data_IF_787422705649
#
_entry.id   IF_787422705649
#
_cell.length_a   1.000
_cell.length_b   1.000
_cell.length_c   1.000
_cell.angle_alpha   90.00
_cell.angle_beta   90.00
_cell.angle_gamma   90.00
#
_symmetry.space_group_name_H-M   'P 1'
#
loop_
_entity.id
_entity.type
_entity.pdbx_description
1 polymer ?
#
# COMPACT_ATOMS: atom_id res chain seq x y z
N UNK A 1 -1.51 27.79 -16.85
CA UNK A 1 -0.58 26.97 -16.16
C UNK A 1 -0.66 25.20 -16.82
N UNK A 2 -1.72 24.77 -17.25
CA UNK A 2 -1.46 23.27 -17.13
C UNK A 2 -0.84 22.97 -19.09
N UNK A 3 -0.93 24.08 -19.77
CA UNK A 3 0.09 23.94 -20.30
C UNK A 3 1.69 24.29 -20.66
N UNK A 4 1.97 24.82 -19.52
CA UNK A 4 3.40 25.09 -18.88
C UNK A 4 4.11 23.82 -18.37
N UNK A 5 2.83 23.21 -17.39
CA UNK A 5 3.39 21.53 -16.96
C UNK A 5 3.38 20.63 -18.09
N UNK A 6 2.19 20.56 -19.08
CA UNK A 6 3.22 19.66 -19.79
C UNK A 6 4.11 20.26 -20.51
N UNK A 7 4.52 21.55 -21.30
CA UNK A 7 5.91 21.00 -21.55
C UNK A 7 7.12 21.02 -20.81
N UNK A 8 7.12 21.48 -18.66
CA UNK A 8 7.54 21.04 -17.74
C UNK A 8 8.03 19.44 -18.18
N UNK A 9 7.06 18.47 -18.48
CA UNK A 9 6.78 17.13 -18.23
C UNK A 9 7.63 16.77 -19.38
N UNK A 10 7.15 17.20 -20.70
CA UNK A 10 7.78 17.04 -21.81
C UNK A 10 9.21 16.94 -21.94
N UNK A 11 10.02 17.75 -21.41
CA UNK A 11 11.21 18.28 -21.36
C UNK A 11 12.02 17.27 -20.47
N UNK A 12 11.31 17.05 -19.14
CA UNK A 12 12.45 16.02 -18.51
C UNK A 12 11.88 14.52 -19.12
N UNK A 13 10.76 14.07 -20.11
CA UNK A 13 11.05 12.66 -20.26
C UNK A 13 11.80 12.84 -21.73
N UNK A 14 11.94 14.05 -22.21
CA UNK A 14 12.98 13.96 -23.72
C UNK A 14 14.44 13.48 -22.61
N UNK A 15 14.84 14.61 -21.69
CA UNK A 15 16.24 14.34 -21.04
C UNK A 15 16.79 12.64 -21.20
N UNK A 16 15.29 12.00 -20.24
CA UNK A 16 15.43 10.60 -19.51
C UNK A 16 15.51 9.88 -20.71
N UNK A 17 14.92 10.18 -21.86
CA UNK A 17 14.73 9.35 -23.32
C UNK A 17 16.43 9.50 -23.76
N UNK A 18 17.16 10.71 -24.08
CA UNK A 18 18.43 10.98 -24.70
C UNK A 18 19.53 10.28 -23.18
N UNK A 19 19.16 10.40 -22.39
CA UNK A 19 20.05 9.70 -21.11
C UNK A 19 20.06 8.19 -21.08
N UNK A 20 18.33 7.88 -21.37
CA UNK A 20 18.80 6.25 -21.08
C UNK A 20 19.28 5.68 -22.64
N UNK A 21 19.07 6.26 -23.80
CA UNK A 21 19.77 6.52 -24.82
C UNK A 21 20.87 5.57 -25.00
N UNK A 22 21.84 7.29 -24.69
CA UNK A 22 23.24 6.92 -23.95
C UNK A 22 23.60 5.58 -23.11
N UNK A 23 22.98 5.25 -22.00
CA UNK A 23 23.29 4.38 -21.49
C UNK A 23 23.29 2.84 -21.83
N UNK A 24 21.98 2.88 -23.19
CA UNK A 24 22.27 1.67 -23.54
C UNK A 24 22.82 1.38 -24.74
N UNK A 25 23.78 2.73 -25.17
CA UNK A 25 24.70 2.89 -26.22
C UNK A 25 24.06 3.02 -27.65
N UNK A 26 23.15 3.20 -27.80
CA UNK A 26 22.22 3.60 -28.91
C UNK A 26 22.52 5.14 -29.38
N UNK A 27 23.05 6.05 -28.56
CA UNK A 27 23.31 7.33 -28.56
C UNK A 27 24.84 8.43 -27.95
N UNK A 28 25.49 8.88 -28.64
CA UNK A 28 26.51 9.62 -28.01
C UNK A 28 26.05 10.77 -27.00
N UNK A 29 24.65 11.26 -27.11
CA UNK A 29 24.32 12.13 -26.96
C UNK A 29 23.81 12.53 -25.20
N UNK A 30 24.35 13.23 -24.79
CA UNK A 30 23.53 13.49 -23.62
C UNK A 30 22.59 15.03 -23.20
N UNK A 31 21.82 14.86 -22.62
CA UNK A 31 21.21 16.36 -22.09
C UNK A 31 21.29 16.38 -20.87
N UNK A 32 21.45 17.81 -20.60
CA UNK A 32 21.97 18.26 -19.07
C UNK A 32 21.16 19.24 -18.76
N UNK A 33 20.48 19.35 -17.81
CA UNK A 33 19.09 20.27 -16.70
C UNK A 33 20.07 21.50 -16.76
N UNK A 34 19.23 22.31 -17.40
CA UNK A 34 19.74 23.94 -17.30
C UNK A 34 18.76 24.11 -16.30
N UNK A 35 19.49 25.54 -15.43
CA UNK A 35 18.67 26.00 -14.33
C UNK A 35 17.40 26.55 -14.58
N UNK A 36 16.73 27.23 -16.08
CA UNK A 36 15.48 27.82 -16.39
C UNK A 36 14.52 26.23 -16.33
N UNK A 37 14.72 25.10 -16.86
CA UNK A 37 14.07 24.20 -16.80
C UNK A 37 13.47 23.86 -15.15
N UNK A 38 15.35 23.91 -14.48
CA UNK A 38 14.63 23.58 -13.18
C UNK A 38 14.00 24.65 -12.80
N UNK A 39 14.10 25.86 -12.48
CA UNK A 39 13.36 26.69 -11.95
C UNK A 39 11.75 27.23 -12.09
N UNK A 40 11.37 26.61 -13.43
CA UNK A 40 9.94 26.34 -13.83
C UNK A 40 9.61 25.29 -12.93
N UNK A 41 10.51 24.31 -13.22
CA UNK A 41 9.44 22.99 -12.14
C UNK A 41 9.43 22.97 -10.99
N UNK A 42 10.50 23.51 -10.62
CA UNK A 42 10.17 24.03 -8.94
C UNK A 42 8.82 25.24 -8.87
N UNK A 43 8.77 25.93 -9.41
CA UNK A 43 7.03 26.76 -9.32
C UNK A 43 6.02 25.76 -9.99
N UNK A 44 5.68 24.89 -11.00
CA UNK A 44 4.80 23.84 -11.28
C UNK A 44 4.50 23.31 -10.36
N UNK A 45 5.52 22.85 -9.68
CA UNK A 45 5.52 21.69 -8.45
C UNK A 45 4.70 22.42 -7.71
N UNK A 46 5.33 23.46 -6.41
CA UNK A 46 4.90 24.34 -5.39
C UNK A 46 3.51 24.94 -5.52
N UNK A 47 3.32 25.33 -7.37
CA UNK A 47 1.87 25.43 -7.40
C UNK A 47 0.66 24.40 -7.15
N UNK A 48 1.41 23.51 -8.03
CA UNK A 48 0.36 22.13 -7.86
C UNK A 48 -0.07 21.05 -6.69
N UNK A 49 1.29 21.10 -6.12
CA UNK A 49 0.85 20.70 -5.01
C UNK A 49 -0.06 21.24 -3.92
N UNK A 50 0.07 22.22 -3.85
CA UNK A 50 -1.40 23.14 -2.97
C UNK A 50 -2.40 22.94 -3.37
N UNK A 51 -2.61 23.24 -4.82
CA UNK A 51 -4.21 22.10 -5.93
C UNK A 51 -4.22 20.64 -5.77
N UNK A 52 -5.11 20.00 -4.62
CA UNK A 52 -5.05 18.59 -4.44
C UNK A 52 -6.03 17.90 -5.38
N UNK A 53 -5.93 17.85 -6.55
CA UNK A 53 -6.94 17.20 -7.22
C UNK A 53 -5.85 15.77 -7.99
N UNK A 54 -6.56 15.19 -7.84
CA UNK A 54 -5.88 13.73 -8.36
C UNK A 54 -5.01 13.48 -9.58
N UNK A 55 -5.85 14.06 -10.72
CA UNK A 55 -4.34 14.41 -11.81
C UNK A 55 -3.28 14.84 -11.57
N UNK A 56 -3.13 15.72 -11.01
CA UNK A 56 -1.89 16.57 -10.24
C UNK A 56 -0.59 15.56 -9.49
N UNK A 57 -1.17 14.74 -8.66
CA UNK A 57 -0.68 13.62 -7.77
C UNK A 57 -0.03 13.01 -8.88
N UNK A 58 0.02 12.68 -9.41
CA UNK A 58 0.44 11.67 -10.65
C UNK A 58 1.84 12.51 -11.66
N UNK A 59 1.16 13.47 -11.72
CA UNK A 59 1.77 14.45 -12.94
C UNK A 59 3.43 15.01 -11.76
N UNK A 60 3.39 14.90 -10.35
CA UNK A 60 4.03 15.69 -9.27
C UNK A 60 5.07 14.28 -9.15
N UNK A 61 4.36 13.54 -8.85
CA UNK A 61 5.36 12.02 -8.62
C UNK A 61 6.18 11.81 -9.54
N UNK A 62 5.45 11.69 -11.27
CA UNK A 62 6.57 11.58 -12.19
C UNK A 62 7.36 12.75 -12.46
N UNK A 63 7.37 14.13 -12.33
CA UNK A 63 8.34 15.04 -12.44
C UNK A 63 9.25 15.15 -11.64
N UNK A 64 9.10 14.98 -10.05
CA UNK A 64 9.94 14.39 -8.99
C UNK A 64 10.77 13.79 -8.95
N UNK A 65 10.41 12.27 -9.79
CA UNK A 65 11.07 11.00 -9.62
C UNK A 65 12.26 11.49 -11.48
N UNK A 66 11.77 12.16 -12.14
CA UNK A 66 12.42 12.55 -13.36
C UNK A 66 13.81 13.59 -12.46
N UNK A 67 12.92 14.60 -12.28
CA UNK A 67 14.06 15.52 -11.72
C UNK A 67 14.86 15.11 -10.26
N UNK A 68 14.67 13.91 -9.88
CA UNK A 68 15.75 13.56 -8.88
C UNK A 68 16.72 12.43 -9.56
N UNK A 69 16.20 11.65 -10.50
CA UNK A 69 16.77 11.09 -11.40
C UNK A 69 17.97 11.58 -12.14
N UNK A 70 17.82 12.70 -12.99
CA UNK A 70 18.54 13.79 -13.71
C UNK A 70 19.48 15.01 -13.22
N UNK A 71 19.15 15.63 -12.07
CA UNK A 71 19.35 16.56 -11.62
C UNK A 71 21.23 16.13 -10.45
N UNK A 72 22.13 17.05 -11.19
CA UNK A 72 23.65 17.08 -10.21
C UNK A 72 22.80 17.59 -9.12
N UNK A 73 22.93 16.88 -7.93
CA UNK A 73 22.96 16.78 -7.05
C UNK A 73 24.10 17.36 -5.59
N UNK A 74 25.09 17.39 -6.10
CA UNK A 74 26.28 18.08 -6.03
C UNK A 74 26.13 19.51 -6.27
N UNK A 75 25.39 20.50 -7.50
CA UNK A 75 25.49 21.45 -7.24
C UNK A 75 24.00 21.99 -6.86
N UNK A 76 23.06 20.85 -6.67
CA UNK A 76 21.58 21.76 -6.04
C UNK A 76 21.08 20.80 -5.53
N UNK A 77 20.96 20.90 -4.03
CA UNK A 77 20.30 20.41 -3.39
C UNK A 77 18.81 20.39 -3.07
N UNK A 78 18.27 19.61 -3.63
CA UNK A 78 16.98 19.26 -4.13
C UNK A 78 15.90 19.15 -2.81
N UNK A 79 16.79 17.83 -1.75
CA UNK A 79 15.86 17.51 -0.80
C UNK A 79 14.66 17.72 -0.09
N UNK A 80 15.05 18.94 0.62
CA UNK A 80 14.30 19.86 1.55
C UNK A 80 13.17 20.15 0.45
N UNK A 81 12.87 20.72 -0.59
CA UNK A 81 12.60 20.73 -1.51
C UNK A 81 10.95 19.55 -1.76
N UNK A 82 11.77 18.31 -1.63
CA UNK A 82 10.81 17.11 -2.83
C UNK A 82 10.40 16.55 -1.10
N UNK A 83 11.11 16.87 -0.41
CA UNK A 83 10.59 16.56 0.61
C UNK A 83 8.83 16.73 0.97
N UNK A 84 8.85 18.85 0.89
CA UNK A 84 7.71 19.81 1.63
C UNK A 84 6.62 19.02 0.61
N UNK A 85 7.15 18.79 -0.82
CA UNK A 85 6.48 18.44 -1.97
C UNK A 85 5.67 17.39 -1.68
N UNK A 86 6.19 15.87 -1.36
CA UNK A 86 6.19 14.92 -1.49
C UNK A 86 4.98 14.93 -0.40
N UNK A 87 5.27 15.55 1.23
CA UNK A 87 4.59 15.64 2.41
C UNK A 87 3.42 16.21 2.01
N UNK A 88 3.01 17.01 1.31
CA UNK A 88 1.99 18.19 0.94
C UNK A 88 0.62 17.19 0.17
N UNK A 89 1.24 16.37 -0.50
CA UNK A 89 0.65 15.65 -1.42
C UNK A 89 0.57 14.00 -0.98
N UNK A 90 0.66 13.92 0.47
CA UNK A 90 0.45 12.81 1.40
C UNK A 90 1.23 11.56 1.46
N UNK A 91 2.40 12.29 1.02
CA UNK A 91 3.69 11.16 1.11
C UNK A 91 4.98 11.02 2.36
N UNK A 92 4.52 11.35 3.17
CA UNK A 92 5.35 12.05 3.99
C UNK A 92 6.60 10.93 4.66
N UNK A 93 6.16 9.43 3.90
CA UNK A 93 7.30 8.66 3.90
C UNK A 93 8.46 8.95 2.98
N UNK A 94 8.39 9.37 2.47
CA UNK A 94 9.30 9.74 1.44
C UNK A 94 10.77 10.37 1.61
N UNK A 95 10.36 11.18 2.53
CA UNK A 95 11.17 12.02 3.39
C UNK A 95 12.47 11.30 3.77
N UNK A 96 12.31 9.40 4.22
CA UNK A 96 12.92 9.33 4.65
C UNK A 96 14.17 8.55 3.24
N UNK A 97 13.61 8.28 2.06
CA UNK A 97 14.28 8.16 1.29
C UNK A 97 15.12 9.34 0.44
N UNK A 98 14.77 10.45 0.27
CA UNK A 98 15.19 11.95 0.37
C UNK A 98 16.57 12.51 1.32
N UNK A 99 16.16 12.07 2.65
CA UNK A 99 17.04 12.33 3.36
C UNK A 99 17.77 11.29 4.54
N UNK A 100 19.00 10.70 4.60
CA UNK A 100 19.07 9.91 5.61
C UNK A 100 19.27 10.25 7.02
N UNK A 101 19.68 11.80 6.89
CA UNK A 101 19.62 12.29 8.61
C UNK A 101 18.06 12.00 8.90
N UNK A 102 17.14 12.36 8.18
CA UNK A 102 15.57 11.95 8.38
C UNK A 102 15.51 11.53 9.87
N UNK A 103 14.66 12.21 10.90
CA UNK A 103 14.75 11.77 12.22
C UNK A 103 13.30 10.86 12.35
N UNK A 104 13.74 8.98 12.53
CA UNK A 104 12.69 8.52 12.32
C UNK A 104 11.53 8.44 13.51
N UNK A 105 12.42 8.68 14.99
CA UNK A 105 12.08 8.18 15.97
C UNK A 105 11.09 9.62 16.79
N UNK A 106 11.62 10.96 15.82
CA UNK A 106 10.47 12.07 16.18
C UNK A 106 9.60 12.36 14.94
N UNK A 107 9.59 11.35 13.71
CA UNK A 107 8.91 11.47 12.80
C UNK A 107 9.22 13.43 12.26
N UNK A 108 10.07 13.68 12.41
CA UNK A 108 10.79 15.67 12.46
C UNK A 108 12.03 15.61 11.40
N UNK A 109 11.58 16.63 10.36
CA UNK A 109 12.58 17.01 10.06
C UNK A 109 13.37 18.36 10.29
N UNK A 110 14.84 18.09 11.04
CA UNK A 110 14.97 19.26 11.27
C UNK A 110 15.99 20.20 10.51
N UNK A 111 15.81 21.15 10.14
CA UNK A 111 16.73 21.86 9.16
C UNK A 111 16.07 22.34 7.72
N UNK A 112 14.84 22.54 7.80
CA UNK A 112 13.80 23.33 7.04
C UNK A 112 14.38 24.76 6.38
N UNK A 113 14.62 25.84 5.77
CA UNK A 113 14.61 27.13 5.93
C UNK A 113 13.66 27.92 6.27
N UNK A 114 12.28 27.16 6.49
CA UNK A 114 10.89 28.05 6.99
C UNK A 114 10.28 27.09 7.76
N UNK A 115 10.31 27.81 8.94
CA UNK A 115 9.48 27.13 10.44
C UNK A 115 7.71 27.05 10.03
N UNK A 116 7.54 27.50 9.35
CA UNK A 116 6.33 27.39 8.55
C UNK A 116 6.17 25.97 7.67
N UNK A 117 7.08 25.74 6.75
CA UNK A 117 7.36 24.48 6.16
C UNK A 117 7.39 23.30 7.50
N UNK A 118 8.72 23.74 8.52
CA UNK A 118 8.50 22.74 9.14
C UNK A 118 7.44 22.29 9.85
N UNK A 119 6.82 22.99 10.55
CA UNK A 119 5.64 22.70 11.18
C UNK A 119 4.74 22.45 10.50
N UNK A 120 4.46 22.34 9.22
CA UNK A 120 3.38 22.03 8.23
C UNK A 120 3.75 20.56 7.83
N UNK A 121 4.94 20.45 7.95
CA UNK A 121 5.81 18.51 7.74
C UNK A 121 5.28 18.26 8.96
N UNK A 122 5.35 18.80 10.02
CA UNK A 122 5.35 18.05 11.38
C UNK A 122 3.76 17.82 11.45
N UNK A 123 2.96 18.09 11.06
CA UNK A 123 1.58 18.31 10.93
C UNK A 123 1.08 17.16 10.44
N UNK A 124 1.13 16.90 9.30
CA UNK A 124 1.50 15.86 8.19
C UNK A 124 1.53 14.68 8.65
N UNK A 125 3.04 14.29 8.96
CA UNK A 125 3.56 13.34 10.01
C UNK A 125 2.85 12.98 11.23
N UNK A 126 2.52 13.93 12.15
CA UNK A 126 1.80 13.32 12.90
C UNK A 126 0.31 13.19 12.80
N UNK A 127 -0.84 13.52 11.54
CA UNK A 127 -1.71 13.22 11.09
C UNK A 127 -1.19 11.94 10.87
N UNK A 128 -0.52 11.40 9.94
CA UNK A 128 -0.46 9.77 9.31
C UNK A 128 0.74 9.02 9.84
N UNK A 129 0.90 9.03 11.39
CA UNK A 129 1.63 8.48 12.68
C UNK A 129 0.63 7.40 13.49
N UNK A 130 1.13 6.75 13.35
CA UNK A 130 0.70 5.19 13.87
C UNK A 130 0.98 4.51 14.61
N UNK A 131 0.83 3.82 16.14
CA UNK A 131 1.35 2.90 16.86
C UNK A 131 0.98 1.62 16.80
N UNK A 132 1.70 0.81 16.87
CA UNK A 132 1.74 -0.70 16.95
C UNK A 132 2.20 -0.99 18.24
N UNK A 133 1.59 -1.61 19.46
CA UNK A 133 2.70 -1.86 20.47
C UNK A 133 3.43 -0.27 20.52
N UNK A 134 4.55 -0.71 20.80
CA UNK A 134 5.78 0.05 21.07
C UNK A 134 6.08 0.44 19.85
N UNK A 135 6.38 0.37 18.52
CA UNK A 135 6.59 1.22 17.37
C UNK A 135 6.02 1.99 16.17
N UNK A 136 6.65 2.92 16.00
CA UNK A 136 5.48 4.13 15.81
C UNK A 136 5.87 3.65 13.82
N UNK A 137 4.94 3.78 13.01
CA UNK A 137 4.69 3.81 11.92
C UNK A 137 4.17 5.24 10.86
N UNK A 138 5.33 5.11 10.02
CA UNK A 138 4.45 6.93 9.09
C UNK A 138 3.87 5.70 8.19
N UNK A 139 2.98 6.80 8.10
CA UNK A 139 1.88 6.03 6.43
C UNK A 139 1.39 7.15 5.35
N UNK A 140 1.23 6.45 4.89
CA UNK A 140 0.79 7.52 3.59
C UNK A 140 -0.62 8.18 3.65
N UNK A 141 -0.79 8.96 2.63
CA UNK A 141 -2.61 9.14 3.38
C UNK A 141 -3.14 8.08 2.59
N UNK A 142 -2.77 7.56 1.80
CA UNK A 142 -3.83 6.52 1.65
C UNK A 142 -4.20 5.34 2.37
N UNK A 143 -2.46 4.96 2.97
CA UNK A 143 -2.38 3.62 4.15
C UNK A 143 -3.35 4.00 5.27
N UNK A 144 -3.01 5.31 5.29
CA UNK A 144 -3.90 6.01 6.96
C UNK A 144 -5.48 5.63 6.75
N UNK A 145 -5.66 6.54 5.41
CA UNK A 145 -7.45 6.09 5.53
C UNK A 145 -7.74 4.42 5.12
N UNK A 146 -6.98 3.83 5.03
CA UNK A 146 -7.19 2.07 5.10
C UNK A 146 -7.26 1.90 6.76
N UNK A 147 -6.11 2.18 7.42
CA UNK A 147 -5.77 2.13 8.49
C UNK A 147 -7.01 2.66 9.65
N UNK A 148 -7.67 3.73 9.30
CA UNK A 148 -8.57 3.62 9.89
C UNK A 148 -10.08 3.38 9.94
N UNK A 149 -10.06 3.03 8.14
CA UNK A 149 -11.86 2.55 8.15
C UNK A 149 -11.46 0.59 8.73
N UNK A 150 -10.45 0.25 9.05
CA UNK A 150 -10.49 -1.26 9.61
C UNK A 150 -10.85 -0.97 10.87
N UNK A 151 -11.00 0.27 11.71
CA UNK A 151 -11.79 -0.19 13.11
C UNK A 151 -13.46 -0.07 12.73
N UNK A 152 -13.90 0.78 11.73
CA UNK A 152 -15.06 1.43 11.63
C UNK A 152 -16.15 0.05 10.32
N UNK A 153 -15.42 -0.58 9.79
CA UNK A 153 -16.03 -1.08 8.53
C UNK A 153 -15.79 -2.22 8.70
N UNK A 154 -17.70 -3.29 8.42
CA UNK A 154 -17.27 -4.74 8.21
C UNK A 154 -17.22 -5.20 7.03
N UNK A 155 -17.12 -4.72 5.90
CA UNK A 155 -16.30 -5.21 4.95
C UNK A 155 -15.62 -3.82 4.05
N UNK A 156 -14.50 -4.33 3.78
CA UNK A 156 -13.70 -3.42 3.60
C UNK A 156 -13.04 -3.90 1.84
N UNK A 157 -13.05 -3.28 0.70
CA UNK A 157 -12.79 -3.58 -0.50
C UNK A 157 -11.75 -2.62 -0.89
N UNK A 158 -10.10 -3.25 -0.62
CA UNK A 158 -8.85 -2.63 -1.03
C UNK A 158 -8.35 -2.70 -2.33
N UNK A 159 -8.80 -1.83 -3.25
CA UNK A 159 -7.77 -1.75 -4.91
C UNK A 159 -7.01 -0.83 -5.55
N UNK A 160 -5.86 -0.95 -5.47
CA UNK A 160 -4.46 -0.41 -5.55
C UNK A 160 -3.67 -0.83 -6.60
N UNK A 161 -2.71 -0.10 -6.93
CA UNK A 161 -0.85 -1.05 -7.64
C UNK A 161 -0.39 -1.42 -6.50
N UNK A 162 0.38 -2.67 -6.99
CA UNK A 162 1.37 -3.77 -5.79
C UNK A 162 2.14 -2.87 -4.68
N UNK A 163 2.65 -1.62 -5.57
CA UNK A 163 3.78 -0.80 -5.11
C UNK A 163 2.58 0.50 -4.29
N UNK A 164 1.38 0.53 -3.72
CA UNK A 164 0.94 1.66 -2.97
C UNK A 164 1.07 0.87 -1.57
N UNK A 165 1.63 -0.39 -1.05
CA UNK A 165 1.74 -0.95 0.11
C UNK A 165 0.87 -1.28 0.72
N UNK A 166 -0.56 -1.90 0.22
CA UNK A 166 -2.15 -2.01 0.60
C UNK A 166 -1.80 -3.19 1.79
N UNK A 167 -0.81 -4.53 1.18
CA UNK A 167 -0.77 -5.44 1.97
C UNK A 167 0.29 -5.43 3.28
N UNK A 168 1.09 -4.19 3.02
CA UNK A 168 1.68 -3.51 4.07
C UNK A 168 0.91 -2.82 5.86
N UNK A 169 -0.05 -2.33 5.48
CA UNK A 169 -1.02 -1.38 5.76
C UNK A 169 -2.19 -2.63 6.54
N UNK A 170 -2.45 -3.18 6.01
CA UNK A 170 -3.43 -4.49 5.93
C UNK A 170 -2.59 -5.43 7.67
N UNK A 171 -1.17 -5.47 7.02
CA UNK A 171 -0.59 -6.80 7.97
C UNK A 171 -0.27 -5.78 9.33
N UNK A 172 0.21 -4.43 9.01
CA UNK A 172 0.55 -4.10 10.45
C UNK A 172 -1.28 -3.50 11.13
N UNK A 173 -2.37 -3.09 10.89
CA UNK A 173 -3.76 -3.59 11.23
C UNK A 173 -4.26 -4.87 11.80
N UNK A 174 -3.78 -6.04 11.45
CA UNK A 174 -4.01 -7.27 11.84
C UNK A 174 -3.33 -7.60 12.95
N UNK A 175 -1.72 -7.27 12.65
CA UNK A 175 -0.95 -6.98 14.06
C UNK A 175 -1.43 -6.23 15.04
N UNK A 176 -1.76 -5.00 14.93
CA UNK A 176 -2.48 -4.30 16.01
C UNK A 176 -3.80 -5.05 16.55
N UNK A 177 -4.48 -5.23 15.94
CA UNK A 177 -5.91 -5.96 16.60
C UNK A 177 -5.44 -7.70 17.02
N UNK A 178 -4.57 -8.50 16.73
CA UNK A 178 -3.71 -9.32 17.51
C UNK A 178 -3.11 -9.10 18.87
N UNK A 179 -2.84 -8.01 18.57
CA UNK A 179 -2.34 -7.44 20.02
C UNK A 179 -3.55 -7.29 21.34
N UNK A 180 -4.51 -6.27 20.63
CA UNK A 180 -5.53 -5.68 21.49
C UNK A 180 -6.45 -6.32 21.67
N UNK A 181 -6.72 -7.40 20.73
CA UNK A 181 -8.15 -8.32 20.71
C UNK A 181 -8.20 -9.66 21.11
N UNK A 182 -9.04 -10.97 21.36
CA UNK A 182 -8.94 -12.12 21.33
C UNK A 182 -9.82 -12.60 20.10
N UNK A 183 -8.78 -12.26 18.87
CA UNK A 183 -9.32 -12.79 17.58
C UNK A 183 -8.30 -13.82 16.97
N UNK A 184 -8.76 -14.23 15.84
CA UNK A 184 -8.08 -15.51 15.13
C UNK A 184 -8.10 -14.48 13.49
N UNK A 185 -6.97 -15.02 13.29
CA UNK A 185 -6.95 -14.23 11.98
C UNK A 185 -7.15 -15.20 10.59
N UNK A 186 -7.78 -15.38 9.28
CA UNK A 186 -7.70 -16.38 8.32
C UNK A 186 -7.15 -14.96 7.30
N UNK A 187 -6.45 -15.48 6.86
CA UNK A 187 -5.75 -15.15 5.39
C UNK A 187 -5.74 -15.68 4.12
N UNK A 188 -5.98 -15.45 3.14
CA UNK A 188 -6.33 -16.32 1.38
C UNK A 188 -5.53 -15.75 1.13
N UNK A 189 -4.37 -16.55 0.48
CA UNK A 189 -3.78 -15.95 -0.82
C UNK A 189 -3.81 -17.22 -1.94
N UNK A 190 -3.68 -16.84 -2.95
CA UNK A 190 -3.82 -18.05 -4.57
C UNK A 190 -2.28 -18.50 -4.62
N UNK A 191 -1.38 -18.16 -4.01
CA UNK A 191 -0.07 -19.27 -4.43
C UNK A 191 0.40 -19.81 -2.88
N UNK A 192 1.73 -20.43 -3.12
CA UNK A 192 2.30 -20.78 -2.09
C UNK A 192 3.45 -20.11 -1.91
N UNK A 193 3.96 -19.28 -2.85
CA UNK A 193 4.90 -18.29 -2.81
C UNK A 193 4.45 -16.96 -2.01
N UNK A 194 2.78 -16.78 -2.22
CA UNK A 194 2.46 -15.31 -1.64
C UNK A 194 2.17 -15.84 -0.22
N UNK A 195 1.75 -16.89 0.41
CA UNK A 195 1.53 -18.02 1.10
C UNK A 195 2.64 -17.49 2.38
N UNK A 196 4.21 -18.39 2.11
CA UNK A 196 5.44 -18.33 2.11
C UNK A 196 5.82 -16.73 2.65
N UNK A 197 5.75 -15.93 2.03
CA UNK A 197 6.10 -14.30 2.00
C UNK A 197 5.02 -13.74 3.03
N UNK A 198 3.59 -13.92 2.99
CA UNK A 198 2.74 -13.34 4.15
C UNK A 198 3.19 -14.08 5.41
N UNK A 199 3.92 -15.37 5.76
CA UNK A 199 4.19 -15.78 6.73
C UNK A 199 5.32 -15.06 7.33
N UNK A 200 6.29 -14.89 6.38
CA UNK A 200 7.38 -14.05 6.99
C UNK A 200 7.08 -12.41 7.06
N UNK A 201 6.14 -11.78 6.49
CA UNK A 201 5.60 -10.89 7.23
C UNK A 201 5.10 -10.89 8.47
N UNK A 202 4.31 -11.52 8.41
CA UNK A 202 3.77 -11.82 9.98
C UNK A 202 5.02 -11.92 11.03
N UNK A 203 5.72 -13.07 10.98
CA UNK A 203 6.77 -13.17 11.73
C UNK A 203 7.64 -11.88 11.70
N UNK A 204 8.25 -11.30 10.71
CA UNK A 204 8.83 -10.06 10.98
C UNK A 204 8.42 -9.56 11.97
N UNK A 205 6.94 -8.55 11.45
CA UNK A 205 6.44 -8.10 12.38
C UNK A 205 6.09 -7.84 13.78
N UNK A 206 5.72 -9.06 14.28
CA UNK A 206 5.33 -10.20 15.92
C UNK A 206 6.57 -9.79 16.30
N UNK A 207 7.36 -10.29 15.47
CA UNK A 207 8.96 -9.90 16.73
C UNK A 207 9.22 -8.62 16.87
N UNK A 208 9.19 -7.88 15.79
CA UNK A 208 9.62 -6.51 15.96
C UNK A 208 8.48 -5.76 16.99
N UNK A 209 7.34 -6.29 17.14
CA UNK A 209 6.55 -5.63 18.18
C UNK A 209 6.19 -6.70 19.69
N UNK A 210 7.22 -7.78 19.64
CA UNK A 210 7.75 -8.68 20.99
C UNK A 210 6.73 -9.83 21.32
N UNK A 211 5.56 -9.72 20.10
CA UNK A 211 5.00 -10.52 20.37
C UNK A 211 5.19 -12.28 20.36
N UNK A 212 4.60 -13.02 21.20
CA UNK A 212 5.34 -14.55 21.25
C UNK A 212 4.18 -15.53 21.90
N UNK A 213 3.05 -14.84 21.76
CA UNK A 213 1.94 -16.03 22.10
C UNK A 213 0.95 -16.33 21.01
N UNK A 214 1.48 -15.99 19.64
CA UNK A 214 0.66 -16.64 18.39
C UNK A 214 1.14 -17.79 17.86
N UNK A 215 0.37 -18.46 16.76
CA UNK A 215 0.57 -19.50 16.20
C UNK A 215 0.09 -18.95 14.56
N UNK A 216 0.86 -19.63 13.84
CA UNK A 216 0.91 -19.12 12.58
C UNK A 216 1.14 -21.07 11.48
N UNK A 217 -0.29 -21.07 10.99
CA UNK A 217 -0.23 -22.30 10.04
C UNK A 217 -0.94 -22.06 9.17
N UNK A 218 -0.62 -22.89 7.92
CA UNK A 218 -1.14 -23.26 6.56
C UNK A 218 -2.26 -24.25 6.35
N UNK A 219 -2.60 -24.64 7.58
CA UNK A 219 -3.83 -25.28 7.69
C UNK A 219 -4.59 -25.48 8.80
N UNK A 220 -6.01 -25.49 9.08
CA UNK A 220 -6.65 -25.83 9.93
C UNK A 220 -6.36 -27.21 10.63
N UNK A 221 -5.96 -27.16 12.08
CA UNK A 221 -5.92 -28.37 12.56
C UNK A 221 -6.79 -27.74 13.99
N UNK A 222 -8.22 -28.93 14.59
CA UNK A 222 -8.48 -29.13 15.85
C UNK A 222 -7.99 -29.03 16.96
N UNK A 223 -6.75 -29.90 17.28
CA UNK A 223 -6.25 -29.56 18.30
C UNK A 223 -5.43 -29.08 18.49
N UNK A 224 -4.76 -27.55 17.87
CA UNK A 224 -4.74 -26.16 18.27
C UNK A 224 -5.47 -25.00 18.45
N UNK A 225 -6.40 -25.43 18.94
CA UNK A 225 -7.65 -24.32 19.55
C UNK A 225 -7.40 -23.94 21.49
N UNK A 226 -6.09 -24.20 21.53
CA UNK A 226 -5.57 -24.01 22.22
C UNK A 226 -5.26 -22.37 22.81
N UNK A 227 -5.07 -21.72 23.89
CA UNK A 227 -5.32 -20.69 24.44
C UNK A 227 -4.15 -19.49 23.78
N UNK A 228 -3.73 -19.73 22.58
CA UNK A 228 -3.14 -18.46 21.60
C UNK A 228 -3.61 -18.38 20.72
N UNK A 229 -3.08 -17.28 20.31
CA UNK A 229 -4.01 -16.19 18.69
C UNK A 229 -3.35 -17.19 17.71
N UNK A 230 -4.55 -17.24 16.79
CA UNK A 230 -4.27 -18.67 15.45
C UNK A 230 -4.06 -17.70 14.39
N UNK A 231 -2.74 -17.57 13.78
CA UNK A 231 -3.01 -17.01 12.50
C UNK A 231 -2.91 -17.89 11.12
N UNK A 232 -4.19 -18.12 10.57
CA UNK A 232 -3.98 -19.07 9.39
C UNK A 232 -4.26 -18.77 8.13
N UNK A 233 -2.67 -18.76 7.52
CA UNK A 233 -2.18 -18.39 6.10
C UNK A 233 -2.14 -19.15 5.33
N UNK A 234 -3.60 -19.81 4.52
CA UNK A 234 -3.84 -20.78 3.55
C UNK A 234 -4.13 -20.55 2.22
N UNK A 235 -3.87 -21.29 1.70
CA UNK A 235 -4.69 -21.15 0.07
C UNK A 235 -5.91 -21.48 -0.02
N UNK A 236 -7.31 -20.98 -0.88
CA UNK A 236 -8.15 -20.91 -1.03
C UNK A 236 -8.96 -22.90 -1.01
N UNK A 237 -7.93 -23.38 -1.83
CA UNK A 237 -8.19 -25.08 -1.33
C UNK A 237 -7.69 -25.81 -0.61
N UNK A 238 -6.82 -25.00 0.56
CA UNK A 238 -6.86 -25.49 2.21
C UNK A 238 -8.08 -25.15 3.04
N UNK A 239 -8.54 -23.83 3.33
CA UNK A 239 -9.63 -22.80 3.75
C UNK A 239 -11.04 -23.87 3.19
N UNK A 240 -11.15 -24.29 1.89
CA UNK A 240 -12.18 -24.48 1.60
C UNK A 240 -12.23 -26.22 2.50
N UNK A 241 -11.11 -27.13 1.80
CA UNK A 241 -10.92 -28.50 2.94
C UNK A 241 -11.75 -28.44 4.34
N UNK A 242 -11.08 -27.19 4.99
CA UNK A 242 -11.41 -26.94 6.45
C UNK A 242 -12.64 -26.97 6.57
N UNK A 243 -13.41 -26.29 6.05
CA UNK A 243 -15.15 -26.17 5.87
C UNK A 243 -15.66 -27.81 6.06
N UNK A 244 -15.17 -28.74 5.20
CA UNK A 244 -15.26 -29.85 5.25
C UNK A 244 -14.81 -31.01 5.92
N UNK A 245 -14.35 -30.47 6.09
CA UNK A 245 -13.07 -31.88 7.16
C UNK A 245 -13.53 -31.65 8.52
N UNK A 246 -14.30 -30.78 9.01
CA UNK A 246 -14.72 -30.49 10.36
C UNK A 246 -16.06 -29.35 10.44
N UNK A 247 -16.92 -29.39 11.18
CA UNK A 247 -17.98 -28.53 11.55
C UNK A 247 -17.37 -27.25 12.45
N UNK A 248 -16.28 -27.52 12.95
CA UNK A 248 -15.52 -26.78 14.04
C UNK A 248 -14.89 -25.96 13.51
N UNK A 249 -14.35 -25.98 11.85
CA UNK A 249 -13.65 -25.08 11.37
C UNK A 249 -13.99 -23.56 11.72
N UNK A 250 -12.98 -22.91 12.33
CA UNK A 250 -12.86 -21.31 12.12
C UNK A 250 -14.11 -20.85 12.99
N UNK A 251 -14.19 -21.40 14.36
CA UNK A 251 -15.19 -20.90 15.41
C UNK A 251 -15.03 -19.97 16.27
N UNK A 252 -13.99 -19.47 16.85
CA UNK A 252 -13.65 -17.93 16.93
C UNK A 252 -13.72 -16.92 16.73
N UNK A 253 -13.95 -15.86 17.09
CA UNK A 253 -13.84 -14.46 16.55
C UNK A 253 -13.14 -13.85 15.56
N UNK A 254 -12.81 -14.43 14.18
CA UNK A 254 -11.90 -14.06 12.72
C UNK A 254 -12.06 -12.16 11.96
N UNK A 255 -10.54 -12.10 11.90
CA UNK A 255 -10.78 -11.37 10.62
C UNK A 255 -10.59 -12.08 9.09
N UNK A 256 -11.48 -12.29 8.03
CA UNK A 256 -11.05 -12.34 7.11
C UNK A 256 -10.11 -11.34 6.39
N UNK A 257 -9.26 -12.34 5.56
CA UNK A 257 -8.46 -11.40 4.26
C UNK A 257 -8.43 -12.17 3.20
N UNK A 258 -8.93 -11.98 2.20
CA UNK A 258 -8.81 -12.75 0.73
C UNK A 258 -8.20 -11.44 -0.12
N UNK A 259 -6.35 -12.16 -0.77
CA UNK A 259 -5.47 -11.32 -1.08
C UNK A 259 -5.87 -11.71 -2.84
N UNK A 260 -5.63 -11.01 -3.85
CA UNK A 260 -5.54 -10.74 -5.32
C UNK A 260 -6.62 -11.55 -5.72
N UNK A 261 -8.01 -11.01 -5.39
CA UNK A 261 -9.67 -11.42 -4.98
C UNK A 261 -9.95 -10.83 -6.54
N UNK A 262 -9.06 -10.52 -7.78
CA UNK A 262 -9.20 -10.38 -8.90
C UNK A 262 -9.70 -11.35 -9.77
N UNK A 263 -8.88 -12.12 -9.25
CA UNK A 263 -8.62 -14.09 -9.56
C UNK A 263 -10.24 -13.90 -9.65
N UNK A 264 -11.73 -13.70 -9.16
CA UNK A 264 -13.03 -13.90 -9.00
C UNK A 264 -13.73 -13.78 -10.31
N UNK A 265 -13.23 -12.51 -10.73
CA UNK A 265 -13.46 -12.19 -12.24
C UNK A 265 -13.37 -13.56 -13.75
N UNK A 266 -12.62 -13.79 -13.03
CA UNK A 266 -12.11 -14.91 -14.26
C UNK A 266 -13.37 -16.43 -14.17
N UNK A 267 -13.88 -16.10 -13.10
CA UNK A 267 -15.31 -17.29 -13.20
C UNK A 267 -16.02 -17.66 -14.14
N UNK A 268 -16.04 -16.04 -15.17
CA UNK A 268 -16.68 -15.56 -16.14
C UNK A 268 -16.60 -16.50 -17.44
N UNK A 269 -15.08 -16.85 -17.17
CA UNK A 269 -14.38 -17.58 -18.05
C UNK A 269 -14.41 -19.13 -18.51
N UNK A 270 -15.85 -19.69 -17.36
CA UNK A 270 -15.72 -21.24 -17.73
C UNK A 270 -14.58 -22.31 -17.37
N UNK A 271 -13.24 -21.90 -17.46
CA UNK A 271 -12.50 -22.73 -17.25
C UNK A 271 -11.55 -22.38 -16.15
N UNK A 272 -11.58 -21.27 -14.90
CA UNK A 272 -10.79 -21.42 -13.87
C UNK A 272 -11.71 -22.35 -12.56
N UNK A 273 -11.04 -23.23 -12.41
CA UNK A 273 -11.92 -23.70 -11.16
C UNK A 273 -11.21 -23.56 -9.79
N UNK A 274 -10.03 -22.57 -10.36
CA UNK A 274 -9.08 -22.27 -8.80
C UNK A 274 -10.25 -20.70 -8.73
N UNK A 275 -10.68 -19.55 -9.44
CA UNK A 275 -11.85 -19.09 -9.15
C UNK A 275 -12.66 -18.90 -8.54
N UNK A 276 -13.42 -20.07 -9.39
CA UNK A 276 -14.90 -21.33 -8.15
C UNK A 276 -14.35 -21.53 -7.04
N UNK A 277 -13.32 -22.13 -6.86
CA UNK A 277 -12.74 -22.72 -4.83
C UNK A 277 -12.82 -21.14 -4.08
N UNK A 278 -12.35 -19.96 -4.76
CA UNK A 278 -12.27 -19.05 -3.74
C UNK A 278 -13.53 -18.40 -3.36
N UNK A 279 -14.48 -18.20 -4.68
CA UNK A 279 -15.71 -17.86 -4.30
C UNK A 279 -16.57 -18.85 -3.51
N UNK A 280 -16.39 -20.06 -3.41
CA UNK A 280 -17.11 -21.02 -2.95
C UNK A 280 -16.53 -21.00 -1.22
N UNK A 281 -15.14 -20.58 -1.01
CA UNK A 281 -14.74 -20.17 0.25
C UNK A 281 -14.80 -19.21 0.55
N UNK A 282 -15.17 -17.94 0.21
CA UNK A 282 -15.92 -16.58 0.70
C UNK A 282 -17.10 -16.90 0.80
N UNK A 283 -17.92 -17.32 0.00
CA UNK A 283 -19.17 -17.96 0.84
C UNK A 283 -19.57 -18.58 1.89
N UNK A 284 -19.02 -19.66 2.41
CA UNK A 284 -18.87 -20.45 3.59
C UNK A 284 -17.98 -19.63 4.80
N UNK A 285 -17.49 -18.48 4.74
CA UNK A 285 -17.02 -17.51 5.59
C UNK A 285 -18.26 -16.63 5.52
N UNK A 286 -19.59 -15.79 4.43
CA UNK A 286 -20.37 -15.26 4.65
C UNK A 286 -21.32 -15.88 5.44
N UNK A 287 -21.98 -17.13 5.73
CA UNK A 287 -22.72 -17.98 6.60
C UNK A 287 -22.12 -18.33 8.24
N UNK A 288 -20.62 -17.50 8.27
CA UNK A 288 -20.15 -17.53 9.65
C UNK A 288 -20.57 -16.52 10.45
N UNK A 289 -21.27 -16.23 11.86
CA UNK A 289 -21.69 -15.40 12.54
C UNK A 289 -20.77 -14.60 13.57
N UNK A 290 -19.38 -15.22 13.42
CA UNK A 290 -18.17 -15.14 14.41
C UNK A 290 -16.87 -14.31 13.17
N UNK A 291 -17.75 -14.01 12.30
CA UNK A 291 -16.23 -13.14 11.40
C UNK A 291 -16.73 -11.39 11.37
N UNK A 292 -15.79 -11.44 12.16
CA UNK A 292 -16.38 -10.00 12.75
C UNK A 292 -15.58 -9.03 11.21
N UNK A 293 -14.91 -8.78 10.28
CA UNK A 293 -14.34 -8.08 9.21
C UNK A 293 -13.81 -9.05 8.41
N UNK A 294 -13.86 -8.29 7.34
CA UNK A 294 -13.71 -8.66 5.96
C UNK A 294 -13.06 -8.04 5.29
N UNK A 295 -11.85 -8.25 5.03
CA UNK A 295 -10.68 -7.69 3.94
C UNK A 295 -10.62 -8.00 2.30
N UNK A 296 -10.90 -7.78 1.89
CA UNK A 296 -10.98 -7.62 0.06
C UNK A 296 -9.76 -7.13 -0.59
N UNK A 297 -8.55 -7.89 -1.26
CA UNK A 297 -7.83 -6.96 -1.94
C UNK A 297 -7.41 -7.53 -2.94
N UNK A 298 -6.63 -6.30 -4.16
CA UNK A 298 -6.51 -6.63 -5.30
C UNK A 298 -5.71 -5.60 -5.77
N UNK A 299 -4.82 -5.52 -7.26
CA UNK A 299 -4.45 -4.67 -8.07
C UNK A 299 -5.53 -4.46 -9.04
N UNK A 300 -5.75 -3.29 -9.16
CA UNK A 300 -6.82 -2.71 -10.16
C UNK A 300 -7.97 -3.02 -10.28
N UNK A 301 -8.54 -3.47 -9.11
CA UNK A 301 -10.16 -3.81 -9.56
C UNK A 301 -11.70 -3.09 -9.82
N UNK A 302 -12.16 -2.63 -10.21
CA UNK A 302 -12.90 -2.06 -10.99
C UNK A 302 -13.83 -2.04 -10.26
N UNK A 303 -15.03 -1.52 -9.66
CA UNK A 303 -16.07 -1.64 -8.69
C UNK A 303 -15.98 -2.67 -7.64
N UNK A 304 -14.93 -2.59 -6.85
CA UNK A 304 -14.66 -3.64 -5.69
C UNK A 304 -15.46 -3.72 -4.36
N UNK A 305 -16.15 -2.62 -4.55
CA UNK A 305 -17.52 -2.62 -3.86
C UNK A 305 -18.68 -3.36 -4.34
N UNK A 306 -18.74 -3.13 -5.35
CA UNK A 306 -19.65 -4.40 -6.26
C UNK A 306 -19.66 -5.64 -5.85
N UNK A 307 -18.10 -6.15 -5.71
CA UNK A 307 -17.56 -7.34 -6.04
C UNK A 307 -18.01 -7.92 -4.31
N UNK A 308 -17.31 -7.16 -3.51
CA UNK A 308 -17.86 -7.39 -1.98
C UNK A 308 -19.12 -7.73 -1.73
N UNK A 309 -20.13 -6.83 -2.64
CA UNK A 309 -21.42 -6.58 -1.60
C UNK A 309 -22.48 -8.16 -2.25
N UNK A 310 -21.67 -8.43 -3.36
CA UNK A 310 -22.01 -9.49 -4.36
C UNK A 310 -21.66 -10.81 -3.79
N UNK A 311 -20.19 -11.03 -3.09
CA UNK A 311 -19.76 -12.23 -2.30
C UNK A 311 -20.64 -12.36 -0.76
N UNK A 312 -20.76 -11.35 -0.03
CA UNK A 312 -21.14 -10.70 1.14
C UNK A 312 -22.23 -10.79 1.40
N UNK A 313 -23.31 -10.00 0.36
CA UNK A 313 -24.68 -9.49 0.65
C UNK A 313 -24.54 -8.23 1.46
N UNK A 314 -23.66 -7.17 1.70
CA UNK A 314 -23.09 -6.26 2.61
C UNK A 314 -22.82 -5.27 2.14
N UNK A 315 -22.99 -4.11 2.43
CA UNK A 315 -22.19 -2.97 1.73
C UNK A 315 -20.63 -3.13 1.92
N UNK A 316 -20.19 -2.68 0.80
CA UNK A 316 -18.31 -3.03 0.94
C UNK A 316 -18.11 -1.72 1.32
N UNK A 317 -17.13 -1.00 1.85
CA UNK A 317 -16.51 0.24 2.16
C UNK A 317 -15.22 0.38 0.73
N UNK A 318 -15.51 1.01 -0.16
CA UNK A 318 -14.04 1.03 -0.96
C UNK A 318 -12.96 2.07 -0.73
N UNK A 319 -11.96 0.99 -0.83
CA UNK A 319 -10.53 2.06 -1.02
C UNK A 319 -9.59 1.98 -2.03
N UNK A 320 -9.96 2.66 -3.20
CA UNK A 320 -9.70 2.81 -4.37
C UNK A 320 -8.71 3.40 -4.61
N UNK A 321 -7.65 3.35 -5.13
CA UNK A 321 -6.34 4.49 -5.63
C UNK A 321 -5.63 3.58 -7.41
N UNK A 322 -5.80 4.48 -7.97
CA UNK A 322 -4.59 4.26 -9.15
C UNK A 322 -3.09 5.03 -9.00
N UNK A 323 -3.00 5.52 -8.18
CA UNK A 323 -1.76 6.17 -7.92
C UNK A 323 -0.68 5.20 -7.49
N UNK A 324 0.53 5.44 -8.27
CA UNK A 324 1.27 4.63 -7.75
C UNK A 324 2.63 5.36 -7.58
N UNK A 325 3.18 5.03 -5.99
CA UNK A 325 4.46 5.92 -5.74
C UNK A 325 5.87 5.72 -6.66
N UNK A 326 5.71 4.38 -7.42
CA UNK A 326 6.42 4.49 -8.19
C UNK A 326 6.81 4.61 -9.50
N UNK A 327 7.57 4.99 -9.87
CA UNK A 327 7.83 5.42 -11.64
C UNK A 327 7.96 4.51 -12.61
N UNK A 328 7.08 4.29 -13.21
CA UNK A 328 7.64 3.30 -14.56
C UNK A 328 7.31 4.17 -15.95
N UNK A 329 8.34 4.00 -16.41
CA UNK A 329 7.84 5.18 -17.79
C UNK A 329 8.49 4.02 -18.50
N UNK A 330 7.91 3.97 -19.57
CA UNK A 330 7.40 3.33 -20.88
C UNK A 330 8.00 3.85 -22.40
N UNK A 331 9.06 4.25 -22.82
CA UNK A 331 9.41 4.63 -24.42
C UNK A 331 8.77 3.64 -25.29
N UNK A 332 8.21 3.93 -26.20
CA UNK A 332 7.87 3.46 -27.68
C UNK A 332 8.58 3.78 -28.96
#
# INVERSE_FOLDING_TARGET
MEEKMKQVLYKWLEIDLVNIAKKMGLSDKSCDVNLELLMDTIRCLDYESVIVEKPSINYIITVIGLMWEHVDHTKFDLRKFVIKILSRIGYPTSAIICDKDFDKENGTFSGLDSWIDEVSLTINQMKNEIMVANQKYLLTDYQKQIWDSMDSDKVLGISAPTSAGKSFVILLKLVDRLINDNIDIVYIVPTLSLLNQVTEDFNRELKKVGVTDYWISNSFDDQQLSNKKNIYIMTQEKAIAAFSDTEKAFTKRLILVADEIQNIERIREDKDQRAKVLYDTLIEFRYKDNVEQIIISGPRIEEIEKVGKSIFGIETKDHTTDISPVLNLTYA
#
